data_IF_022357041272
#
_entry.id   IF_022357041272
#
_cell.length_a   1.000
_cell.length_b   1.000
_cell.length_c   1.000
_cell.angle_alpha   90.00
_cell.angle_beta   90.00
_cell.angle_gamma   90.00
#
_symmetry.space_group_name_H-M   'P 1'
#
loop_
_entity.id
_entity.type
_entity.pdbx_description
1 polymer ?
#
# COMPACT_ATOMS: atom_id res chain seq x y z
N UNK A 1 24.98 3.67 -8.44
CA UNK A 1 25.72 3.56 -6.96
C UNK A 1 24.97 3.29 -6.22
N UNK A 2 25.40 2.19 -5.54
CA UNK A 2 24.44 1.08 -4.77
C UNK A 2 24.51 1.20 -3.76
N UNK A 3 23.38 0.75 -2.11
CA UNK A 3 23.53 1.24 -0.87
C UNK A 3 24.99 0.64 -0.45
N UNK A 4 24.94 -1.12 -0.58
CA UNK A 4 26.82 -1.51 -0.02
C UNK A 4 27.97 -0.16 -0.42
N UNK A 5 27.76 0.18 -1.45
CA UNK A 5 28.78 1.31 -1.64
C UNK A 5 29.17 2.39 -0.95
N UNK A 6 28.01 3.27 -0.51
CA UNK A 6 28.25 4.00 0.37
C UNK A 6 28.26 4.04 2.04
N UNK A 7 28.04 2.77 2.32
CA UNK A 7 28.23 2.73 3.44
C UNK A 7 29.97 2.75 4.02
N UNK A 8 30.28 1.98 3.29
CA UNK A 8 32.00 1.82 3.41
C UNK A 8 32.49 3.34 3.68
N UNK A 9 33.51 3.73 4.60
CA UNK A 9 34.10 4.71 5.23
C UNK A 9 33.00 6.18 5.39
N UNK A 10 31.60 5.40 5.83
CA UNK A 10 30.63 6.49 5.81
C UNK A 10 30.25 6.48 7.79
N UNK A 11 29.50 7.39 8.06
CA UNK A 11 29.41 7.31 9.46
C UNK A 11 27.70 6.05 9.90
N UNK A 12 27.97 5.46 8.66
CA UNK A 12 26.49 4.07 8.83
C UNK A 12 27.58 3.13 8.91
N UNK A 13 28.56 3.24 8.91
CA UNK A 13 30.06 2.19 8.71
C UNK A 13 29.84 1.66 10.05
N UNK A 14 29.51 0.25 10.45
CA UNK A 14 29.30 -0.27 11.63
C UNK A 14 27.97 0.12 12.50
N UNK A 15 26.90 0.73 12.01
CA UNK A 15 25.75 1.23 12.56
C UNK A 15 24.93 -0.14 12.46
N UNK A 16 24.27 -0.45 11.21
CA UNK A 16 23.35 -1.34 11.22
C UNK A 16 23.29 -3.00 12.05
N UNK A 17 23.01 -3.36 12.16
CA UNK A 17 22.63 -4.48 13.41
C UNK A 17 23.37 -5.53 12.33
N UNK A 18 24.49 -6.39 12.75
CA UNK A 18 24.69 -7.74 12.61
C UNK A 18 24.09 -8.78 11.64
N UNK A 19 22.68 -8.80 12.79
CA UNK A 19 21.80 -9.97 11.90
C UNK A 19 21.10 -9.45 10.56
N UNK A 20 21.46 -8.00 10.06
CA UNK A 20 20.81 -7.85 8.53
C UNK A 20 21.99 -8.18 7.30
N UNK A 21 20.85 -9.08 6.42
CA UNK A 21 21.54 -9.44 5.66
C UNK A 21 21.43 -7.85 4.68
N UNK A 22 22.44 -7.03 4.48
CA UNK A 22 22.77 -5.84 3.96
C UNK A 22 22.65 -5.74 2.17
N UNK A 23 23.15 -7.11 2.13
CA UNK A 23 23.09 -7.92 0.59
C UNK A 23 21.58 -7.95 -0.32
N UNK A 24 21.20 -8.70 0.70
CA UNK A 24 19.97 -9.01 0.00
C UNK A 24 18.74 -7.43 0.12
N UNK A 25 18.91 -7.04 0.98
CA UNK A 25 18.30 -5.48 1.47
C UNK A 25 18.68 -4.64 -0.17
N UNK A 26 19.86 -4.45 -0.34
CA UNK A 26 20.52 -3.84 -1.79
C UNK A 26 19.75 -4.38 -3.06
N UNK A 27 19.80 -5.59 -2.92
CA UNK A 27 19.11 -6.40 -4.37
C UNK A 27 17.87 -6.52 -3.94
N UNK A 28 16.91 -6.44 -3.03
CA UNK A 28 15.46 -6.14 -3.02
C UNK A 28 15.15 -4.47 -3.69
N UNK A 29 15.87 -3.64 -3.32
CA UNK A 29 15.99 -2.44 -3.84
C UNK A 29 16.86 -1.79 -5.46
N UNK A 30 17.17 -3.03 -5.70
CA UNK A 30 17.77 -3.13 -7.27
C UNK A 30 17.15 -3.13 -8.34
N UNK A 31 15.78 -3.65 -7.84
CA UNK A 31 15.13 -3.58 -9.45
C UNK A 31 14.40 -2.55 -10.03
N UNK A 32 14.59 -2.72 -11.04
CA UNK A 32 14.17 -1.11 -12.00
C UNK A 32 12.68 -1.10 -12.16
N UNK A 33 12.30 0.56 -11.91
CA UNK A 33 10.83 0.71 -12.03
C UNK A 33 9.73 0.23 -12.98
N UNK A 34 10.46 -0.40 -13.77
CA UNK A 34 9.35 -1.08 -15.36
C UNK A 34 9.04 -2.52 -14.92
N UNK A 35 9.74 -2.91 -14.03
CA UNK A 35 9.80 -4.50 -13.64
C UNK A 35 8.69 -4.50 -12.13
N UNK A 36 8.12 -3.53 -11.69
CA UNK A 36 7.43 -3.75 -10.43
C UNK A 36 6.20 -4.49 -11.24
N UNK A 37 5.61 -4.93 -12.14
CA UNK A 37 4.25 -5.64 -12.45
C UNK A 37 5.13 -7.10 -12.96
N UNK A 38 6.11 -7.41 -12.58
CA UNK A 38 6.92 -8.66 -12.82
C UNK A 38 6.61 -9.67 -11.87
N UNK A 39 5.85 -10.65 -11.86
CA UNK A 39 5.06 -11.56 -10.75
C UNK A 39 6.43 -12.39 -10.11
N UNK A 40 6.83 -12.38 -8.76
CA UNK A 40 7.76 -12.43 -7.92
C UNK A 40 7.20 -14.23 -7.31
N UNK A 41 7.99 -15.37 -7.38
CA UNK A 41 7.50 -16.53 -7.02
C UNK A 41 7.14 -16.95 -5.63
N UNK A 42 7.56 -15.95 -4.75
CA UNK A 42 7.26 -15.51 -3.17
C UNK A 42 5.58 -14.75 -2.81
N UNK A 43 5.21 -13.95 -4.01
CA UNK A 43 3.98 -13.48 -3.93
C UNK A 43 2.45 -14.23 -4.25
N UNK A 44 1.66 -13.82 -3.32
CA UNK A 44 0.70 -14.62 -3.09
C UNK A 44 0.12 -14.80 -4.40
N UNK A 45 -0.64 -15.86 -4.93
CA UNK A 45 -1.67 -16.84 -6.09
C UNK A 45 -2.46 -15.01 -6.45
N UNK A 46 -3.05 -14.42 -5.29
CA UNK A 46 -4.15 -13.70 -6.29
C UNK A 46 -3.77 -11.90 -5.53
N UNK A 47 -2.36 -11.80 -5.78
CA UNK A 47 -1.48 -10.48 -5.76
C UNK A 47 -1.56 -10.36 -6.82
N UNK A 48 -1.87 -9.11 -7.91
CA UNK A 48 -1.54 -8.11 -8.67
C UNK A 48 -0.97 -7.46 -8.52
N UNK A 49 -0.34 -6.32 -9.01
CA UNK A 49 -0.18 -5.21 -9.21
C UNK A 49 -1.16 -4.50 -9.97
N UNK A 50 -1.55 -3.42 -10.31
CA UNK A 50 -2.13 -2.75 -11.41
C UNK A 50 -2.09 -1.51 -11.42
N UNK A 51 -1.28 -1.29 -12.77
CA UNK A 51 -0.49 0.06 -12.96
C UNK A 51 -1.36 0.84 -13.33
N UNK A 52 -1.56 2.35 -12.87
CA UNK A 52 -2.17 4.04 -13.11
C UNK A 52 -1.60 4.86 -13.76
N UNK A 53 -2.72 4.88 -15.12
CA UNK A 53 -1.40 6.03 -15.80
C UNK A 53 -1.53 7.25 -15.07
N UNK A 54 -1.90 7.66 -14.04
CA UNK A 54 -1.73 8.82 -12.95
C UNK A 54 -2.42 8.81 -11.99
N UNK A 55 -2.28 10.40 -11.01
CA UNK A 55 -2.29 10.06 -9.72
C UNK A 55 -4.21 10.34 -9.24
N UNK A 56 -4.79 10.73 -10.56
CA UNK A 56 -5.98 10.99 -10.55
C UNK A 56 -6.77 9.37 -11.18
N UNK A 57 -6.46 8.72 -11.52
CA UNK A 57 -6.78 7.77 -11.97
C UNK A 57 -6.45 6.42 -11.06
N UNK A 58 -5.65 6.39 -10.41
CA UNK A 58 -5.29 5.55 -9.08
C UNK A 58 -6.00 6.62 -8.02
N UNK A 59 -6.45 7.56 -7.46
CA UNK A 59 -6.98 7.76 -6.87
C UNK A 59 -8.55 7.56 -6.79
N UNK A 60 -9.24 7.31 -7.87
CA UNK A 60 -10.17 6.42 -8.14
C UNK A 60 -10.30 5.21 -8.03
N UNK A 61 -9.44 4.55 -8.82
CA UNK A 61 -9.46 3.12 -8.68
C UNK A 61 -9.66 2.50 -7.45
N UNK A 62 -8.26 3.04 -6.73
CA UNK A 62 -8.20 2.60 -5.15
C UNK A 62 -9.37 3.27 -4.53
N UNK A 63 -10.13 4.38 -4.61
CA UNK A 63 -11.30 4.53 -3.69
C UNK A 63 -12.47 3.73 -4.53
N UNK A 64 -12.56 3.26 -5.89
CA UNK A 64 -13.31 1.96 -5.64
C UNK A 64 -13.21 1.18 -4.95
N UNK A 65 -12.29 0.44 -5.30
CA UNK A 65 -11.82 -0.62 -4.37
C UNK A 65 -11.96 -0.76 -2.69
N UNK A 66 -11.89 0.39 -2.10
CA UNK A 66 -12.34 0.61 -1.04
C UNK A 66 -13.81 0.27 -0.53
N UNK A 67 -14.70 1.15 -1.57
CA UNK A 67 -15.73 1.40 -1.57
C UNK A 67 -16.64 -0.16 -1.36
N UNK A 68 -15.68 -0.65 -2.68
CA UNK A 68 -16.32 -2.12 -2.84
C UNK A 68 -16.12 -3.21 -1.90
N UNK A 69 -15.20 -3.16 -1.28
CA UNK A 69 -14.79 -3.84 -0.10
C UNK A 69 -15.58 -3.39 1.31
N UNK A 70 -15.86 -2.52 1.58
CA UNK A 70 -16.94 -2.02 2.71
C UNK A 70 -18.55 -2.23 1.93
N UNK A 71 -18.68 -2.24 0.87
CA UNK A 71 -20.20 -2.50 0.07
C UNK A 71 -20.01 -4.22 0.24
N UNK A 72 -19.11 -5.44 -0.17
CA UNK A 72 -19.52 -6.75 -0.20
C UNK A 72 -19.53 -6.78 0.85
N UNK A 73 -18.21 -6.73 1.90
CA UNK A 73 -18.46 -7.01 3.60
C UNK A 73 -19.22 -7.21 4.53
N UNK A 74 -20.62 -6.01 3.79
CA UNK A 74 -21.77 -5.53 4.28
C UNK A 74 -23.30 -6.61 3.56
N UNK A 75 -22.55 -6.49 2.48
CA UNK A 75 -23.83 -7.77 2.04
C UNK A 75 -23.81 -9.02 2.39
N UNK A 76 -22.82 -9.44 2.62
CA UNK A 76 -22.07 -10.38 3.36
C UNK A 76 -22.54 -10.78 5.12
N UNK A 77 -22.87 -9.61 5.58
CA UNK A 77 -23.01 -9.66 6.99
C UNK A 77 -21.71 -9.03 7.88
N UNK A 78 -20.51 -8.93 7.22
CA UNK A 78 -19.54 -9.34 8.03
C UNK A 78 -19.15 -7.85 8.57
N UNK A 79 -18.87 -7.90 9.59
CA UNK A 79 -18.09 -6.18 10.03
C UNK A 79 -16.57 -5.75 9.70
N UNK A 80 -16.24 -4.68 9.29
CA UNK A 80 -14.89 -4.53 8.45
C UNK A 80 -14.40 -3.29 9.21
N UNK A 81 -13.05 -3.88 9.46
CA UNK A 81 -11.78 -3.23 10.02
C UNK A 81 -11.10 -2.54 8.93
N UNK A 82 -10.88 -1.68 9.11
CA UNK A 82 -9.56 -0.95 7.94
C UNK A 82 -8.70 -0.31 8.48
N UNK A 83 -7.40 -0.15 8.55
CA UNK A 83 -6.02 0.25 8.43
C UNK A 83 -5.73 1.19 7.56
N UNK A 84 -6.03 2.60 7.81
CA UNK A 84 -5.96 3.72 6.61
C UNK A 84 -4.64 4.59 6.89
N UNK A 85 -4.34 4.72 5.84
CA UNK A 85 -2.90 5.20 5.47
C UNK A 85 -3.02 7.00 5.59
N UNK A 86 -2.43 7.76 6.16
CA UNK A 86 -2.33 9.02 6.21
C UNK A 86 -1.81 9.88 5.30
N UNK A 87 -2.30 11.02 4.43
CA UNK A 87 -1.87 11.77 3.54
C UNK A 87 -3.12 12.18 2.98
N UNK A 88 -2.73 13.84 1.98
CA UNK A 88 -3.67 14.16 0.88
C UNK A 88 -3.95 12.93 0.01
N UNK A 89 -4.69 12.00 0.80
CA UNK A 89 -5.30 11.15 -0.64
C UNK A 89 -6.92 11.07 -1.44
N UNK A 90 -6.61 11.32 -2.89
CA UNK A 90 -7.28 11.59 -3.24
C UNK A 90 -9.11 10.46 -3.20
N UNK A 91 -8.16 9.17 -3.14
CA UNK A 91 -8.80 8.18 -2.85
C UNK A 91 -10.13 8.00 -2.24
N UNK A 92 -9.74 8.90 -0.89
CA UNK A 92 -10.89 8.59 -0.02
C UNK A 92 -12.32 9.68 -0.63
N UNK A 93 -12.00 10.60 -1.30
CA UNK A 93 -13.01 11.47 -2.16
C UNK A 93 -13.90 10.71 -2.88
N UNK A 94 -13.02 9.49 -3.30
CA UNK A 94 -13.92 9.24 -4.94
C UNK A 94 -14.47 7.63 -4.01
N UNK A 95 -14.09 6.93 -2.76
CA UNK A 95 -14.98 5.98 -1.70
C UNK A 95 -16.33 6.68 -1.40
N UNK A 96 -16.03 7.93 -0.51
CA UNK A 96 -17.12 8.63 -0.57
C UNK A 96 -17.90 8.56 -1.32
N UNK A 97 -17.52 9.50 -2.71
CA UNK A 97 -18.57 9.17 -3.97
C UNK A 97 -19.60 7.92 -4.40
N UNK A 98 -18.43 6.74 -4.53
CA UNK A 98 -19.40 5.65 -4.97
C UNK A 98 -20.18 4.75 -3.80
N UNK A 99 -19.94 4.96 -2.15
CA UNK A 99 -20.52 4.66 -1.26
C UNK A 99 -21.93 5.25 -1.23
N UNK A 100 -22.17 6.77 -1.41
CA UNK A 100 -23.36 7.72 -1.63
C UNK A 100 -24.20 7.06 -3.07
N UNK A 101 -23.32 6.80 -3.94
CA UNK A 101 -24.02 6.22 -4.96
C UNK A 101 -24.93 5.35 -5.01
N UNK A 102 -24.59 4.48 -4.43
CA UNK A 102 -24.73 2.59 -4.15
C UNK A 102 -25.58 2.86 -2.79
N UNK A 103 -25.78 4.46 -2.04
CA UNK A 103 -26.79 4.56 -0.89
C UNK A 103 -26.55 3.07 0.17
N UNK A 104 -24.95 2.73 0.39
CA UNK A 104 -23.83 1.98 1.53
C UNK A 104 -23.72 2.61 2.77
N UNK A 105 -24.58 2.72 3.93
CA UNK A 105 -23.36 3.40 4.94
C UNK A 105 -22.20 2.61 5.92
N UNK A 106 -21.56 3.20 6.86
CA UNK A 106 -20.52 2.46 6.64
C UNK A 106 -20.72 1.92 8.46
N UNK A 107 -22.32 1.71 9.13
CA UNK A 107 -22.37 0.94 10.22
C UNK A 107 -21.58 -0.06 10.80
N UNK A 108 -21.03 -0.76 9.86
CA UNK A 108 -20.38 -2.08 10.24
C UNK A 108 -18.97 -1.70 9.95
N UNK A 109 -18.21 -0.62 9.68
CA UNK A 109 -16.94 -0.19 9.56
C UNK A 109 -16.20 0.55 10.73
N UNK A 110 -14.97 -0.32 10.73
CA UNK A 110 -14.25 0.26 11.74
C UNK A 110 -12.97 0.60 11.93
N UNK A 111 -12.52 1.75 12.03
CA UNK A 111 -11.54 2.35 11.28
C UNK A 111 -10.14 2.88 12.50
N UNK A 112 -8.46 2.10 11.89
CA UNK A 112 -7.70 2.58 12.56
C UNK A 112 -6.56 3.51 11.26
N UNK A 113 -5.71 4.13 12.16
CA UNK A 113 -4.56 5.12 11.37
C UNK A 113 -3.50 4.51 11.51
N UNK A 114 -3.11 4.12 10.45
CA UNK A 114 -1.95 3.42 10.11
C UNK A 114 -0.96 3.54 10.82
N UNK A 115 -0.42 4.69 10.62
CA UNK A 115 0.57 5.90 11.35
C UNK A 115 0.18 6.91 11.89
N UNK A 116 0.91 7.31 12.51
CA UNK A 116 0.63 8.88 12.96
C UNK A 116 1.75 9.54 14.11
N UNK A 117 1.83 10.79 13.45
CA UNK A 117 2.71 11.86 13.74
C UNK A 117 2.47 12.29 15.50
N UNK A 118 3.41 12.15 16.40
CA UNK A 118 3.72 12.94 17.38
C UNK A 118 4.71 13.91 17.43
#
# INVERSE_FOLDING_TARGET
MVFLSTIKGSLMEGYFPAGWDLRKIDECCSNPPEEITKRQVFWNKDFKPVPCDNIYDFNMMMGHEIAMEIKTTKEEGRKLVLILPVGPMGMYRWTVYFLKEWNVDCAHVYGFNMDEWS
#
